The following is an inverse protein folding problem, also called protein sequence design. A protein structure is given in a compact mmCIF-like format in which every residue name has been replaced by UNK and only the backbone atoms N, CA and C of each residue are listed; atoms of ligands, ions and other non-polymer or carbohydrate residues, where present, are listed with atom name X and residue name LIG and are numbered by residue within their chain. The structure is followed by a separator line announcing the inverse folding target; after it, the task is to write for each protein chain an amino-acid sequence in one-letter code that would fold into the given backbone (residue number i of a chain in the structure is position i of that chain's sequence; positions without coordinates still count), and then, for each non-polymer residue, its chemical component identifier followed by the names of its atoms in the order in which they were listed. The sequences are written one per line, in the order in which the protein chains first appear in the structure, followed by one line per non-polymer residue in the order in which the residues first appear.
data_IF_537635866149
#
_entry.id   IF_537635866149
#
_cell.length_a   1.000
_cell.length_b   1.000
_cell.length_c   1.000
_cell.angle_alpha   90.00
_cell.angle_beta   90.00
_cell.angle_gamma   90.00
#
_symmetry.space_group_name_H-M   'P 1'
#
loop_
_entity.id
_entity.type
_entity.pdbx_description
1 polymer ?
#
# COMPACT_ATOMS: atom_id res chain seq x y z
N UNK A 1 5.91 -4.58 -33.20
CA UNK A 1 6.84 -5.54 -33.46
C UNK A 1 6.40 -6.31 -31.91
N UNK A 2 5.34 -7.58 -31.55
CA UNK A 2 5.36 -8.11 -30.60
C UNK A 2 6.61 -8.90 -30.58
N UNK A 3 6.99 -8.96 -28.65
CA UNK A 3 8.25 -9.65 -28.55
C UNK A 3 7.37 -10.79 -27.55
N UNK A 4 8.49 -11.61 -27.56
CA UNK A 4 8.14 -13.13 -26.77
C UNK A 4 7.60 -13.07 -25.64
N UNK A 5 7.07 -13.79 -24.53
CA UNK A 5 6.69 -13.66 -23.52
C UNK A 5 7.79 -13.54 -22.51
N UNK A 6 8.90 -14.36 -22.61
CA UNK A 6 10.04 -14.49 -21.84
C UNK A 6 11.04 -13.74 -22.40
N UNK A 7 10.71 -12.06 -23.30
CA UNK A 7 11.01 -11.05 -23.63
C UNK A 7 10.38 -9.77 -22.37
N UNK A 8 9.23 -10.02 -21.95
CA UNK A 8 8.66 -8.84 -21.24
C UNK A 8 9.07 -9.34 -20.35
N UNK A 9 8.71 -8.05 -18.96
CA UNK A 9 8.74 -8.00 -17.82
C UNK A 9 7.83 -8.96 -17.15
N UNK A 10 8.40 -10.14 -16.35
CA UNK A 10 7.24 -10.84 -15.52
C UNK A 10 7.05 -10.17 -14.43
N UNK A 11 7.29 -8.71 -13.84
CA UNK A 11 7.03 -8.22 -12.61
C UNK A 11 6.33 -6.71 -13.07
N UNK A 12 6.42 -6.56 -13.73
CA UNK A 12 6.22 -5.06 -14.26
C UNK A 12 5.38 -4.92 -15.63
N UNK A 13 4.17 -4.55 -15.75
CA UNK A 13 3.39 -3.65 -16.99
C UNK A 13 4.19 -3.02 -17.33
N UNK A 14 3.19 -3.00 -18.76
CA UNK A 14 4.33 -2.08 -20.44
C UNK A 14 3.56 -0.89 -19.74
N UNK A 15 3.02 -0.23 -18.83
CA UNK A 15 2.48 1.05 -18.21
C UNK A 15 3.57 1.56 -17.15
N UNK A 16 4.29 0.68 -16.57
CA UNK A 16 5.39 1.13 -15.99
C UNK A 16 7.28 1.46 -16.35
N UNK A 17 7.33 2.66 -16.96
CA UNK A 17 8.17 3.11 -17.23
C UNK A 17 9.58 2.49 -16.44
N UNK A 18 10.48 1.87 -17.04
CA UNK A 18 11.71 1.42 -16.51
C UNK A 18 12.95 2.25 -16.91
N UNK A 19 13.96 2.82 -15.95
CA UNK A 19 14.97 3.59 -16.39
C UNK A 19 15.16 4.60 -15.29
N UNK A 20 15.74 6.14 -16.55
CA UNK A 20 15.96 7.05 -15.80
C UNK A 20 14.54 7.99 -15.65
N UNK A 21 13.29 7.71 -16.49
CA UNK A 21 12.29 8.33 -16.39
C UNK A 21 11.17 7.95 -14.75
N UNK A 22 11.74 6.97 -14.17
CA UNK A 22 11.65 7.01 -12.90
C UNK A 22 11.57 8.14 -11.72
N UNK A 23 10.91 8.64 -11.33
CA UNK A 23 11.16 9.39 -10.33
C UNK A 23 10.47 9.03 -8.81
N UNK A 24 9.24 8.44 -9.09
CA UNK A 24 9.23 7.44 -7.07
C UNK A 24 8.71 6.10 -8.07
N UNK A 25 8.84 4.92 -7.64
CA UNK A 25 7.54 3.82 -7.62
C UNK A 25 7.35 3.06 -6.30
N UNK A 26 5.97 2.51 -6.29
CA UNK A 26 5.86 2.27 -4.87
C UNK A 26 4.93 1.04 -4.69
N UNK A 27 4.79 0.30 -4.10
CA UNK A 27 3.68 -0.88 -4.06
C UNK A 27 3.29 -0.69 -3.22
N UNK A 28 1.72 -0.54 -3.14
CA UNK A 28 1.06 -0.96 -1.98
C UNK A 28 -0.15 -2.15 -2.16
N UNK A 29 0.39 -2.99 -1.00
CA UNK A 29 -0.50 -4.54 -0.93
C UNK A 29 -1.94 -4.68 -0.03
N UNK A 30 -2.74 -5.19 -0.38
CA UNK A 30 -3.78 -5.00 0.55
C UNK A 30 -4.66 -6.82 0.29
N UNK A 31 -5.51 -6.59 1.21
CA UNK A 31 -6.18 -7.75 1.53
C UNK A 31 -7.67 -7.89 0.35
N UNK A 32 -7.56 -8.84 -1.00
CA UNK A 32 -8.48 -8.72 -1.84
C UNK A 32 -9.30 -10.27 -1.23
N UNK A 33 -10.17 -9.88 -0.57
CA UNK A 33 -11.40 -10.95 -0.86
C UNK A 33 -12.21 -11.05 -1.72
N UNK A 34 -12.47 -12.34 -2.43
CA UNK A 34 -13.17 -13.07 -3.35
C UNK A 34 -14.52 -13.86 -2.75
N UNK A 35 -15.57 -13.39 -2.79
CA UNK A 35 -16.57 -13.80 -2.19
C UNK A 35 -17.03 -14.49 -3.79
N UNK A 36 -17.10 -16.22 -3.81
CA UNK A 36 -17.31 -16.94 -4.80
C UNK A 36 -18.35 -17.48 -4.27
N UNK A 37 -19.13 -17.49 -5.13
CA UNK A 37 -20.66 -18.32 -4.74
C UNK A 37 -20.31 -19.90 -5.56
N UNK A 38 -19.96 -20.73 -5.44
CA UNK A 38 -20.38 -22.61 -6.15
C UNK A 38 -21.77 -22.97 -6.12
N UNK A 39 -21.67 -23.88 -6.41
CA UNK A 39 -22.54 -24.71 -6.78
C UNK A 39 -23.01 -25.20 -4.90
N UNK A 40 -22.26 -25.55 -3.82
CA UNK A 40 -22.11 -26.08 -2.55
C UNK A 40 -21.95 -24.70 -1.73
N UNK A 41 -22.22 -23.43 -1.99
CA UNK A 41 -22.29 -22.60 -1.16
C UNK A 41 -21.33 -21.05 -0.84
N UNK A 42 -21.21 -19.89 -0.59
CA UNK A 42 -20.59 -18.87 -0.85
C UNK A 42 -19.05 -19.43 0.26
N UNK A 43 -18.17 -19.81 -0.69
CA UNK A 43 -16.87 -19.72 -0.16
C UNK A 43 -16.09 -18.17 -0.22
N UNK A 44 -15.33 -18.09 0.40
CA UNK A 44 -14.54 -16.81 0.30
C UNK A 44 -12.81 -17.61 0.06
N UNK A 45 -12.63 -16.48 -0.91
CA UNK A 45 -11.31 -16.69 -1.22
C UNK A 45 -10.23 -15.51 -1.10
N UNK A 46 -9.61 -16.18 0.13
CA UNK A 46 -8.45 -14.36 0.70
C UNK A 46 -7.50 -15.04 -0.42
N UNK A 47 -6.80 -13.33 -1.31
CA UNK A 47 -6.17 -13.52 -1.85
C UNK A 47 -5.45 -11.99 -1.35
N UNK A 48 -3.93 -11.74 -1.52
CA UNK A 48 -3.06 -10.64 -1.57
C UNK A 48 -3.21 -10.03 -2.88
N UNK A 49 -3.85 -9.03 -2.89
CA UNK A 49 -4.02 -8.07 -4.21
C UNK A 49 -2.92 -7.11 -4.26
N UNK A 50 -2.57 -6.81 -4.90
CA UNK A 50 -1.26 -5.15 -4.83
C UNK A 50 -1.31 -4.30 -6.18
N UNK A 51 -0.61 -3.30 -5.61
CA UNK A 51 -1.10 -2.31 -7.48
C UNK A 51 0.38 -1.37 -7.09
N UNK A 52 0.88 -1.25 -8.57
CA UNK A 52 2.06 -0.43 -8.45
C UNK A 52 1.85 0.96 -8.67
N UNK A 53 1.91 2.25 -8.44
CA UNK A 53 1.88 3.30 -8.43
C UNK A 53 3.39 3.99 -8.78
N UNK A 54 3.27 4.69 -9.61
CA UNK A 54 4.67 5.26 -10.29
C UNK A 54 4.07 6.46 -10.53
N UNK A 55 5.52 7.87 -10.10
CA UNK A 55 5.46 9.20 -10.43
C UNK A 55 7.04 9.06 -11.40
N UNK A 56 6.63 9.89 -12.95
CA UNK A 56 7.76 9.84 -13.67
C UNK A 56 8.00 11.52 -14.25
N UNK A 57 9.35 11.48 -13.96
CA UNK A 57 9.73 12.95 -14.80
C UNK A 57 9.40 13.73 -15.69
N UNK A 58 8.91 15.02 -15.33
CA UNK A 58 8.19 15.75 -16.17
C UNK A 58 8.82 15.68 -17.60
N UNK A 59 9.82 16.11 -17.80
CA UNK A 59 10.68 15.62 -19.36
C UNK A 59 10.49 14.38 -19.75
N UNK A 60 10.31 13.64 -19.01
CA UNK A 60 10.72 11.99 -19.58
C UNK A 60 9.05 11.42 -20.62
N UNK A 61 9.82 11.53 -21.60
CA UNK A 61 8.36 11.01 -22.98
C UNK A 61 9.02 9.29 -22.91
N UNK A 62 7.69 8.51 -22.68
CA UNK A 62 8.38 6.80 -22.86
C UNK A 62 8.61 7.28 -24.59
N UNK A 63 9.98 6.19 -24.68
CA UNK A 63 10.30 5.88 -26.39
C UNK A 63 9.86 4.32 -26.47
N UNK A 64 9.35 3.68 -25.44
CA UNK A 64 8.86 1.97 -25.64
C UNK A 64 7.30 2.37 -25.96
N UNK A 65 6.89 1.88 -27.07
CA UNK A 65 5.88 2.04 -27.98
C UNK A 65 5.13 0.38 -26.83
N UNK A 66 3.99 0.72 -26.43
CA UNK A 66 2.81 -0.05 -25.38
C UNK A 66 2.80 -1.16 -26.48
N UNK A 67 3.10 -2.09 -26.02
CA UNK A 67 2.83 -3.62 -26.74
C UNK A 67 2.04 -4.41 -25.76
N UNK A 68 1.17 -4.51 -25.87
CA UNK A 68 0.18 -5.80 -25.08
C UNK A 68 0.39 -6.88 -25.19
N UNK A 69 0.36 -7.62 -24.42
CA UNK A 69 -0.16 -9.30 -24.99
C UNK A 69 -0.96 -10.05 -25.86
N UNK A 70 -1.10 -9.88 -27.01
CA UNK A 70 -2.13 -10.22 -27.73
C UNK A 70 -2.05 -11.70 -27.95
N UNK A 71 -3.72 -11.81 -26.98
CA UNK A 71 -4.38 -13.01 -26.68
C UNK A 71 -4.68 -14.19 -27.93
N UNK A 72 -4.18 -14.77 -28.34
CA UNK A 72 -4.63 -16.02 -29.60
C UNK A 72 -5.87 -16.08 -28.91
N UNK A 73 -7.23 -15.70 -28.82
CA UNK A 73 -8.86 -16.13 -28.85
C UNK A 73 -8.93 -17.26 -29.67
N UNK A 74 -8.43 -18.34 -29.55
CA UNK A 74 -8.76 -19.29 -30.49
C UNK A 74 -10.35 -19.58 -29.87
N UNK A 75 -11.18 -20.16 -30.56
CA UNK A 75 -12.57 -20.43 -30.59
C UNK A 75 -12.75 -21.26 -30.08
N UNK A 76 -11.52 -22.60 -29.51
CA UNK A 76 -11.47 -23.43 -28.89
C UNK A 76 -11.26 -23.83 -27.38
N UNK A 77 -10.69 -22.29 -26.78
CA UNK A 77 -10.30 -22.06 -25.56
C UNK A 77 -11.32 -21.85 -24.84
N UNK A 78 -12.54 -22.79 -24.90
CA UNK A 78 -13.70 -22.83 -23.79
C UNK A 78 -13.64 -22.72 -22.29
N UNK A 79 -12.51 -23.37 -21.58
CA UNK A 79 -12.23 -22.77 -20.63
C UNK A 79 -10.46 -22.26 -20.20
N UNK A 80 -10.48 -21.71 -19.41
CA UNK A 80 -8.96 -21.38 -19.15
C UNK A 80 -8.49 -22.24 -18.14
N UNK A 81 -7.33 -23.28 -18.29
CA UNK A 81 -6.44 -23.98 -18.06
C UNK A 81 -6.28 -23.06 -16.70
N UNK A 82 -7.12 -23.03 -15.16
CA UNK A 82 -6.29 -22.37 -14.13
C UNK A 82 -5.20 -23.31 -13.61
N UNK A 83 -3.98 -23.62 -13.46
CA UNK A 83 -2.62 -24.08 -12.73
C UNK A 83 -3.46 -23.54 -11.55
N UNK A 84 -4.05 -24.29 -10.87
CA UNK A 84 -4.19 -24.04 -8.96
C UNK A 84 -2.74 -23.24 -8.68
N UNK A 85 -2.96 -22.20 -7.70
CA UNK A 85 -1.76 -21.15 -7.07
C UNK A 85 -0.63 -21.91 -7.01
N UNK A 86 0.35 -21.89 -7.20
CA UNK A 86 1.14 -22.39 -6.40
C UNK A 86 1.61 -22.05 -4.85
N UNK A 87 1.46 -23.07 -4.10
CA UNK A 87 1.34 -22.54 -2.51
C UNK A 87 2.99 -22.34 -2.64
N UNK A 88 2.73 -21.34 -1.59
CA UNK A 88 4.46 -20.69 -1.03
C UNK A 88 4.69 -21.61 0.27
N UNK A 89 6.28 -21.53 0.01
CA UNK A 89 6.77 -22.71 1.45
C UNK A 89 6.42 -22.04 2.70
N UNK A 90 6.16 -22.90 3.30
CA UNK A 90 5.85 -22.27 5.02
C UNK A 90 6.64 -21.10 5.67
N UNK A 91 7.14 -20.11 5.99
CA UNK A 91 7.95 -19.30 6.60
C UNK A 91 7.55 -19.32 7.97
N UNK A 92 8.04 -19.99 9.19
CA UNK A 92 8.20 -20.19 10.65
C UNK A 92 9.86 -19.40 10.41
N UNK A 93 9.39 -18.54 11.52
CA UNK A 93 10.51 -17.65 12.55
C UNK A 93 10.33 -17.29 13.80
N UNK A 94 11.21 -16.91 14.41
CA UNK A 94 11.25 -15.78 15.55
C UNK A 94 10.91 -14.63 15.31
N UNK A 95 9.91 -13.59 16.00
CA UNK A 95 9.87 -12.24 15.38
C UNK A 95 11.02 -11.63 16.28
N UNK A 96 11.87 -10.85 15.53
CA UNK A 96 12.59 -9.80 15.98
C UNK A 96 12.58 -8.48 16.08
N UNK A 97 12.92 -7.43 16.61
CA UNK A 97 12.58 -6.06 16.37
C UNK A 97 13.59 -5.62 16.17
N UNK A 98 13.49 -3.77 15.75
CA UNK A 98 14.29 -3.04 14.64
C UNK A 98 15.98 -3.27 15.72
N UNK A 99 16.79 -3.20 15.28
CA UNK A 99 18.08 -2.63 15.93
C UNK A 99 18.60 -1.48 15.96
N UNK A 100 18.65 -0.86 17.05
CA UNK A 100 18.61 0.79 16.74
C UNK A 100 20.49 0.96 17.18
N UNK A 101 21.34 1.63 16.16
CA UNK A 101 22.90 2.13 16.79
C UNK A 101 22.17 2.70 18.67
N UNK A 102 23.33 2.23 19.04
CA UNK A 102 23.71 3.25 20.95
C UNK A 102 23.71 4.43 20.27
N UNK A 103 22.81 4.82 21.03
CA UNK A 103 22.38 6.67 20.86
C UNK A 103 22.21 6.63 19.75
N UNK A 104 21.25 6.34 19.08
CA UNK A 104 20.16 6.92 17.97
C UNK A 104 19.40 7.96 18.31
N UNK A 105 19.03 9.32 18.05
CA UNK A 105 18.39 10.04 18.02
C UNK A 105 17.47 10.33 17.07
N UNK A 106 16.04 10.50 16.78
CA UNK A 106 15.50 10.46 15.85
C UNK A 106 14.65 12.06 16.18
N UNK A 107 15.62 12.80 15.65
CA UNK A 107 14.24 14.55 15.62
C UNK A 107 13.58 14.61 13.98
N UNK A 108 12.12 14.71 13.86
CA UNK A 108 11.34 14.73 13.02
C UNK A 108 11.65 15.94 11.70
N UNK A 109 11.78 16.33 11.05
CA UNK A 109 12.41 17.71 10.04
C UNK A 109 11.66 18.65 10.58
N UNK A 110 11.91 19.87 10.74
CA UNK A 110 10.88 21.17 10.74
C UNK A 110 9.78 21.36 10.27
N UNK A 111 9.86 21.19 8.92
CA UNK A 111 9.22 21.16 8.09
C UNK A 111 7.38 20.65 8.69
N UNK A 112 7.96 19.36 9.38
CA UNK A 112 6.67 18.32 9.55
C UNK A 112 5.83 18.82 10.74
N UNK A 113 6.31 19.67 11.39
CA UNK A 113 5.54 20.89 12.34
C UNK A 113 4.85 21.86 11.94
N UNK A 114 5.25 22.67 10.92
CA UNK A 114 4.64 23.51 10.01
C UNK A 114 3.56 23.17 9.22
N UNK A 115 3.60 21.36 8.47
CA UNK A 115 2.89 21.18 8.14
C UNK A 115 1.32 20.60 8.99
N UNK A 116 1.82 20.14 10.38
CA UNK A 116 1.10 19.40 11.56
C UNK A 116 -0.17 21.07 11.86
N UNK A 117 0.88 21.68 12.23
CA UNK A 117 0.04 23.01 12.56
C UNK A 117 -0.72 23.47 11.51
N UNK A 118 -0.82 23.70 10.49
CA UNK A 118 -1.55 24.05 9.34
C UNK A 118 -2.55 23.28 9.37
N UNK A 119 -2.58 22.17 9.11
CA UNK A 119 -3.28 20.61 8.96
C UNK A 119 -4.43 20.91 10.58
N UNK A 120 -3.87 21.39 11.64
CA UNK A 120 -4.60 21.30 13.06
C UNK A 120 -5.17 22.79 12.74
N UNK A 121 -4.87 23.75 12.79
CA UNK A 121 -5.94 24.62 11.93
C UNK A 121 -7.06 24.33 11.03
N UNK A 122 -7.17 23.96 9.81
CA UNK A 122 -7.73 23.62 9.06
C UNK A 122 -8.88 22.37 9.89
N UNK A 123 -8.53 21.38 10.52
CA UNK A 123 -9.50 21.16 11.61
C UNK A 123 -10.36 20.87 12.79
N UNK A 124 -9.04 22.22 13.38
CA UNK A 124 -9.71 23.28 14.49
C UNK A 124 -11.15 23.96 13.61
N UNK A 125 -10.46 24.45 12.58
CA UNK A 125 -11.51 25.63 11.86
C UNK A 125 -13.20 24.99 11.40
N UNK A 126 -12.83 23.75 10.53
CA UNK A 126 -13.92 23.14 10.70
C UNK A 126 -14.60 22.38 11.37
N UNK A 127 -14.09 21.79 12.68
CA UNK A 127 -14.76 21.58 14.05
C UNK A 127 -15.30 22.98 14.56
N UNK A 128 -15.16 23.73 14.59
CA UNK A 128 -15.37 25.11 15.07
C UNK A 128 -17.30 25.52 14.56
N UNK A 129 -16.41 25.51 12.87
CA UNK A 129 -17.79 25.68 12.08
C UNK A 129 -19.09 24.73 12.11
N UNK A 130 -18.48 23.78 12.48
CA UNK A 130 -19.33 22.43 12.34
C UNK A 130 -20.24 22.89 14.00
N UNK A 131 -19.59 23.12 14.77
CA UNK A 131 -19.96 23.08 16.34
C UNK A 131 -21.42 24.62 16.01
N UNK A 132 -20.22 25.54 15.59
CA UNK A 132 -21.26 26.93 15.76
C UNK A 132 -22.79 26.65 14.41
N UNK A 133 -22.48 25.88 13.36
CA UNK A 133 -23.78 25.34 12.57
C UNK A 133 -24.53 24.42 12.93
N UNK A 134 -24.34 23.81 14.70
CA UNK A 134 -25.13 22.89 15.29
C UNK A 134 -26.16 23.14 15.94
N UNK A 135 -26.70 24.32 15.40
CA UNK A 135 -28.26 24.65 16.43
C UNK A 135 -29.39 24.48 14.99
N UNK A 136 -29.46 23.92 15.25
CA UNK A 136 -30.73 23.23 14.10
C UNK A 136 -30.46 22.15 13.06
N UNK A 137 -30.57 22.88 12.02
CA UNK A 137 -30.24 21.57 10.61
C UNK A 137 -28.87 21.94 10.36
N UNK A 138 -27.93 21.34 10.99
CA UNK A 138 -26.21 21.03 10.69
C UNK A 138 -25.50 21.20 9.04
N UNK A 139 -25.22 22.10 8.97
CA UNK A 139 -24.95 22.96 7.22
C UNK A 139 -23.49 22.92 6.99
N UNK A 140 -22.31 22.12 7.83
CA UNK A 140 -21.29 21.86 7.70
C UNK A 140 -21.51 20.59 7.84
N UNK A 141 -20.93 19.56 6.43
CA UNK A 141 -20.85 18.33 6.63
C UNK A 141 -20.24 18.17 7.52
N UNK A 142 -20.49 16.48 7.81
CA UNK A 142 -19.15 15.92 8.29
C UNK A 142 -18.00 15.26 7.83
N UNK A 143 -16.53 15.20 8.99
CA UNK A 143 -15.69 15.51 8.39
C UNK A 143 -15.15 14.02 7.99
N UNK A 144 -15.67 13.12 7.02
CA UNK A 144 -15.83 11.84 6.50
C UNK A 144 -14.21 11.82 5.99
N UNK A 145 -12.93 12.11 6.22
CA UNK A 145 -11.75 12.30 5.47
C UNK A 145 -10.59 12.52 6.31
N UNK A 146 -9.39 12.79 5.56
CA UNK A 146 -8.31 13.53 6.45
C UNK A 146 -7.94 14.59 5.32
N UNK A 147 -7.46 15.41 6.15
CA UNK A 147 -6.32 16.48 6.13
C UNK A 147 -5.28 16.12 5.52
N UNK A 148 -4.56 15.39 4.74
CA UNK A 148 -3.34 15.36 4.67
C UNK A 148 -2.34 16.02 3.71
N UNK A 149 -1.84 16.87 4.46
CA UNK A 149 -0.27 17.42 3.65
C UNK A 149 0.58 17.03 3.62
N UNK A 150 0.86 16.11 1.88
CA UNK A 150 1.70 15.26 1.70
C UNK A 150 2.88 16.01 0.68
N UNK A 151 3.77 15.05 0.09
CA UNK A 151 4.30 16.22 -0.75
C UNK A 151 4.47 17.08 -1.63
N UNK A 152 5.11 17.39 -2.44
CA UNK A 152 4.74 18.42 -3.58
C UNK A 152 3.52 17.63 -4.64
N UNK A 153 2.58 18.67 -5.02
CA UNK A 153 1.95 18.10 -6.01
C UNK A 153 2.71 17.54 -7.21
N UNK A 154 2.68 15.93 -8.09
CA UNK A 154 3.35 15.66 -8.71
C UNK A 154 3.07 16.35 -10.30
N UNK A 155 3.62 17.17 -10.84
CA UNK A 155 3.29 17.73 -12.14
C UNK A 155 2.40 17.06 -13.16
N UNK A 156 2.19 15.70 -13.09
CA UNK A 156 0.99 15.02 -14.10
C UNK A 156 0.88 14.19 -12.71
N UNK A 157 -0.39 13.43 -13.28
CA UNK A 157 -0.91 11.96 -12.29
C UNK A 157 -0.21 11.20 -12.92
N UNK A 158 -0.17 10.47 -11.40
CA UNK A 158 0.65 8.96 -11.34
C UNK A 158 0.27 7.97 -12.21
N UNK A 159 1.11 7.07 -12.63
CA UNK A 159 0.55 6.01 -13.49
C UNK A 159 0.53 4.46 -12.14
N UNK A 160 -1.01 4.27 -12.56
CA UNK A 160 -1.20 2.84 -11.90
C UNK A 160 -1.31 1.27 -12.37
N UNK A 161 -0.50 0.45 -11.47
CA UNK A 161 -0.67 -1.07 -12.57
C UNK A 161 -1.34 -1.97 -11.51
N UNK A 162 -1.13 -3.21 -11.91
CA UNK A 162 -1.99 -4.24 -10.92
C UNK A 162 -0.71 -5.17 -10.51
N UNK A 163 -0.07 -6.08 -9.47
CA UNK A 163 1.09 -6.92 -9.51
C UNK A 163 -0.10 -8.44 -9.48
N UNK A 164 0.07 -9.54 -10.53
CA UNK A 164 -0.61 -10.90 -10.49
C UNK A 164 -0.80 -11.08 -8.57
N UNK A 165 -2.04 -11.42 -8.32
CA UNK A 165 -2.58 -11.45 -7.44
C UNK A 165 -2.09 -12.80 -6.83
N UNK A 166 -1.63 -12.80 -4.85
CA UNK A 166 -1.24 -14.53 -4.50
C UNK A 166 -2.41 -14.32 -3.89
N UNK A 167 -3.17 -15.96 -4.33
CA UNK A 167 -4.23 -16.97 -3.86
C UNK A 167 -3.77 -17.25 -2.71
N UNK A 168 -3.45 -16.60 -1.22
CA UNK A 168 -3.07 -17.01 -0.33
C UNK A 168 -3.43 -15.89 0.60
N UNK A 169 -3.98 -16.04 2.16
CA UNK A 169 -4.15 -14.90 2.73
C UNK A 169 -3.39 -14.19 2.89
N UNK A 170 -2.71 -12.76 3.00
CA UNK A 170 -1.79 -11.67 3.07
C UNK A 170 -1.46 -11.90 4.72
N UNK A 171 -1.89 -12.33 5.42
CA UNK A 171 -2.07 -12.90 6.63
C UNK A 171 -0.92 -13.31 6.80
N UNK A 172 -0.35 -14.41 6.06
CA UNK A 172 0.40 -15.67 5.88
C UNK A 172 1.80 -14.90 6.11
N UNK A 173 3.10 -15.31 7.20
CA UNK A 173 4.47 -14.87 6.90
C UNK A 173 5.30 -14.98 5.28
N UNK A 174 4.47 -16.17 4.32
CA UNK A 174 5.66 -16.80 3.58
C UNK A 174 4.90 -15.97 2.64
N UNK A 175 3.31 -15.20 2.29
CA UNK A 175 2.94 -14.23 1.71
C UNK A 175 3.43 -12.98 1.78
N UNK A 176 3.71 -12.91 2.87
CA UNK A 176 4.25 -11.37 3.26
C UNK A 176 5.78 -11.03 2.52
N UNK A 177 6.71 -12.02 2.97
CA UNK A 177 7.60 -12.64 2.53
C UNK A 177 7.99 -12.32 0.74
N UNK A 178 6.89 -13.32 0.05
CA UNK A 178 6.82 -12.78 -1.44
C UNK A 178 6.53 -12.03 -2.02
N UNK A 179 5.81 -10.79 -1.19
CA UNK A 179 5.43 -9.39 -1.13
C UNK A 179 6.37 -8.97 -1.51
N UNK A 180 7.45 -8.80 -0.46
CA UNK A 180 8.73 -7.81 -0.42
C UNK A 180 9.32 -8.43 -1.54
N UNK A 181 9.77 -9.67 -1.86
CA UNK A 181 10.67 -10.15 -3.10
C UNK A 181 10.03 -9.86 -4.10
N UNK A 182 8.44 -9.63 -4.37
CA UNK A 182 8.03 -8.88 -5.81
C UNK A 182 8.21 -7.37 -5.69
N UNK A 183 8.02 -6.68 -4.83
CA UNK A 183 8.52 -5.36 -4.25
C UNK A 183 9.60 -5.15 -4.96
N UNK A 184 10.44 -5.44 -4.11
CA UNK A 184 12.10 -5.36 -4.95
C UNK A 184 11.98 -5.51 -6.25
N UNK A 185 12.23 -6.89 -7.14
CA UNK A 185 12.24 -6.83 -8.16
C UNK A 185 11.88 -6.12 -8.80
N UNK A 186 10.48 -5.80 -8.81
CA UNK A 186 9.80 -4.24 -9.69
C UNK A 186 10.35 -3.32 -9.36
N UNK A 187 10.89 -2.80 -8.25
CA UNK A 187 11.54 -1.57 -7.59
C UNK A 187 12.95 -1.31 -8.81
N UNK A 188 13.79 -2.79 -8.65
CA UNK A 188 15.05 -3.07 -9.02
C UNK A 188 14.93 -2.56 -10.89
N UNK A 189 13.43 -2.93 -11.13
CA UNK A 189 13.75 -2.98 -12.79
C UNK A 189 13.06 -1.22 -12.92
N UNK A 190 12.67 -0.40 -12.62
CA UNK A 190 12.50 1.02 -12.81
C UNK A 190 13.70 1.68 -11.88
N UNK A 191 14.91 0.49 -11.73
CA UNK A 191 16.00 1.24 -11.47
C UNK A 191 15.91 2.63 -9.94
N UNK A 192 15.13 2.08 -9.08
CA UNK A 192 14.68 2.65 -7.89
C UNK A 192 15.69 2.20 -6.76
N UNK A 193 16.24 2.99 -5.77
CA UNK A 193 17.64 2.46 -5.13
C UNK A 193 16.78 1.55 -3.76
N UNK A 194 15.84 2.08 -3.17
CA UNK A 194 14.72 1.86 -1.88
C UNK A 194 13.72 1.28 -2.38
N UNK A 195 13.45 0.18 -1.93
CA UNK A 195 12.08 -0.64 -2.19
C UNK A 195 10.88 0.04 -1.41
N UNK A 196 10.16 0.82 -1.40
CA UNK A 196 8.85 1.95 -1.17
C UNK A 196 7.82 0.60 -0.90
N UNK A 197 7.40 0.16 0.23
CA UNK A 197 5.84 -0.48 0.42
C UNK A 197 4.79 0.05 1.70
N UNK A 198 3.48 -0.08 0.74
CA UNK A 198 2.66 0.47 1.67
C UNK A 198 1.58 -0.88 2.20
N UNK A 199 1.42 -1.14 3.41
CA UNK A 199 0.69 -2.18 4.02
C UNK A 199 -0.52 -1.64 4.66
N UNK A 200 -1.40 -2.30 4.91
CA UNK A 200 -2.66 -2.27 6.19
C UNK A 200 -1.28 -2.60 7.64
N UNK A 201 -2.24 -2.13 8.34
CA UNK A 201 -1.42 -2.33 9.82
C UNK A 201 -1.16 -3.43 10.44
N UNK A 202 -1.74 -4.68 9.82
CA UNK A 202 -1.90 -5.88 10.35
C UNK A 202 -0.47 -6.76 9.47
N UNK A 203 -0.73 -6.67 8.18
CA UNK A 203 0.70 -6.46 7.11
C UNK A 203 1.79 -6.05 7.68
N UNK A 204 2.07 -4.50 7.54
CA UNK A 204 3.30 -3.67 8.24
C UNK A 204 3.85 -4.57 9.65
N UNK A 205 3.00 -5.15 10.59
CA UNK A 205 3.36 -6.32 11.92
C UNK A 205 4.18 -7.15 11.73
N UNK A 206 3.99 -7.74 10.41
CA UNK A 206 4.15 -8.97 9.98
C UNK A 206 5.54 -8.27 8.69
N UNK A 207 5.74 -8.11 8.18
CA UNK A 207 6.61 -7.23 6.86
C UNK A 207 7.91 -6.37 7.90
N UNK A 208 7.63 -6.15 9.28
CA UNK A 208 8.70 -5.35 9.63
C UNK A 208 9.55 -6.43 10.40
N UNK A 209 9.46 -7.25 11.12
CA UNK A 209 9.88 -8.28 11.76
C UNK A 209 10.84 -9.54 10.87
N UNK A 210 9.93 -9.66 9.46
CA UNK A 210 10.60 -10.42 8.38
C UNK A 210 11.74 -9.41 7.80
N UNK A 211 11.51 -7.97 7.41
CA UNK A 211 12.73 -6.92 6.87
C UNK A 211 13.65 -7.37 8.09
N UNK A 212 13.59 -6.85 9.53
CA UNK A 212 14.73 -7.56 10.63
C UNK A 212 14.80 -8.51 11.01
N UNK A 213 14.54 -9.50 10.38
CA UNK A 213 14.94 -10.77 10.15
C UNK A 213 15.90 -11.36 9.19
N UNK A 214 15.58 -10.78 8.15
CA UNK A 214 16.59 -10.98 7.01
C UNK A 214 17.08 -9.97 6.45
N UNK A 215 17.93 -8.82 7.38
CA UNK A 215 18.19 -7.51 7.20
C UNK A 215 19.16 -7.45 6.16
N UNK A 216 19.86 -8.27 5.48
CA UNK A 216 20.84 -8.46 4.60
C UNK A 216 20.30 -8.79 3.01
N UNK A 217 18.55 -9.39 2.99
CA UNK A 217 17.62 -9.69 2.06
C UNK A 217 16.85 -7.81 1.90
N UNK A 218 16.73 -7.67 2.85
CA UNK A 218 15.51 -6.25 2.58
C UNK A 218 16.02 -5.03 3.08
N UNK A 219 17.37 -4.93 3.05
CA UNK A 219 18.08 -3.76 3.99
C UNK A 219 17.44 -2.65 3.04
N UNK A 220 17.07 -2.52 2.23
CA UNK A 220 16.28 -1.54 1.29
C UNK A 220 14.66 -1.34 1.23
N UNK A 221 14.31 -1.58 2.10
CA UNK A 221 13.20 -1.70 1.84
C UNK A 221 12.59 -0.61 3.13
N UNK A 222 11.84 0.02 2.98
CA UNK A 222 10.92 1.58 3.46
C UNK A 222 9.05 1.01 3.34
N UNK A 223 8.82 -0.08 4.58
CA UNK A 223 7.83 -0.23 4.61
C UNK A 223 7.06 0.82 5.46
N UNK A 224 5.82 1.22 4.91
CA UNK A 224 4.84 2.59 5.58
C UNK A 224 3.39 2.20 5.99
N UNK A 225 2.62 2.71 6.64
CA UNK A 225 1.45 2.34 7.41
C UNK A 225 0.73 3.06 6.34
N UNK A 226 -0.60 1.97 6.02
CA UNK A 226 -1.57 2.58 4.85
C UNK A 226 -2.07 3.92 5.33
N UNK A 227 -2.48 5.11 5.12
CA UNK A 227 -2.88 6.22 5.88
C UNK A 227 -3.80 6.30 6.46
N UNK A 228 -4.88 5.11 5.61
CA UNK A 228 -6.29 4.77 5.94
C UNK A 228 -6.49 4.63 7.57
N UNK A 229 -5.64 3.16 7.67
CA UNK A 229 -5.54 2.81 9.33
C UNK A 229 -4.75 3.53 9.83
N UNK A 230 -3.94 4.15 10.07
CA UNK A 230 -3.04 5.32 10.85
C UNK A 230 -4.37 5.90 11.33
N UNK A 231 -5.43 6.61 10.31
CA UNK A 231 -5.97 7.50 10.56
C UNK A 231 -7.65 6.93 11.55
N UNK A 232 -7.66 5.80 11.31
CA UNK A 232 -8.46 4.86 11.86
C UNK A 232 -8.36 4.51 13.52
N UNK A 233 -6.95 4.33 13.18
CA UNK A 233 -6.29 4.05 14.31
C UNK A 233 -6.42 5.67 15.27
N UNK A 234 -6.05 6.79 15.12
CA UNK A 234 -6.39 7.62 15.41
C UNK A 234 -7.96 8.04 16.07
N UNK A 235 -8.53 7.90 15.29
CA UNK A 235 -10.23 7.52 15.26
C UNK A 235 -10.64 7.19 16.19
N UNK A 236 -10.22 5.55 16.11
CA UNK A 236 -10.91 5.06 17.47
C UNK A 236 -9.79 5.20 18.88
N UNK A 237 -9.17 5.85 19.09
CA UNK A 237 -8.40 6.36 19.66
C UNK A 237 -8.87 7.92 21.07
N UNK A 238 -10.03 8.97 19.97
CA UNK A 238 -10.47 9.14 19.87
C UNK A 238 -11.56 8.97 20.39
N UNK A 239 -12.60 8.14 19.93
CA UNK A 239 -13.47 7.34 20.48
C UNK A 239 -13.41 6.98 21.88
N UNK A 240 -12.16 6.48 21.78
CA UNK A 240 -11.81 5.66 23.16
C UNK A 240 -11.89 6.56 24.58
N UNK A 241 -11.08 8.12 24.22
CA UNK A 241 -11.02 9.12 25.06
C UNK A 241 -12.44 10.02 25.31
N UNK A 242 -13.97 10.00 24.32
CA UNK A 242 -14.74 9.94 24.38
C UNK A 242 -15.83 9.24 25.30
N UNK A 243 -15.13 8.06 25.09
CA UNK A 243 -16.24 7.26 26.01
C UNK A 243 -15.56 7.60 27.83
N UNK A 244 -14.13 7.21 27.89
CA UNK A 244 -13.64 7.84 28.73
C UNK A 244 -14.03 9.17 29.90
N UNK A 245 -14.56 9.85 29.06
CA UNK A 245 -14.85 11.50 29.44
C UNK A 245 -16.44 11.60 29.71
N UNK A 246 -17.40 10.21 28.64
CA UNK A 246 -18.53 10.24 29.16
C UNK A 246 -18.75 8.99 29.72
N UNK A 247 -17.84 8.98 30.96
CA UNK A 247 -18.55 7.51 32.12
C UNK A 247 -18.25 8.29 33.15
N UNK A 248 -18.93 8.70 34.16
CA UNK A 248 -18.85 9.68 35.14
C UNK A 248 -18.26 8.15 36.07
N UNK A 249 -17.05 8.57 36.77
CA UNK A 249 -16.86 7.50 37.76
C UNK A 249 -18.06 7.85 39.13
N UNK A 250 -18.48 6.44 38.90
CA UNK A 250 -19.67 6.29 40.40
C UNK A 250 -17.85 6.48 41.89
N UNK A 251 -18.41 7.25 42.14
CA UNK A 251 -18.04 6.81 43.89
C UNK A 251 -18.88 6.21 44.32
#
# INVERSE_FOLDING_TARGET
MAKAFDEMSTNLTPQIITGEGNTVFHSEWDNLNRITTNVHGSNVVNSAGGIMIQEVKESHVSTKKRTLPLYDRSSKMRSLKITPPETLPELAFKRVGPKFPKNANFTPPAENQVSYDASMLQYNTHLLSRWLSSQGKQQVPGFGGFISSTGKVPPRKSSIDFYTPINQPITDNAVVYELLKRSEAATEEVGQPYTINTFDLGVVMKACPIVWKYEEEFSKHVNLIGKFHTAMNWADSLGASVLELATPRSS
#
